data_IF_643680727187
#
_entry.id   IF_643680727187
#
_cell.length_a   1.000
_cell.length_b   1.000
_cell.length_c   1.000
_cell.angle_alpha   90.00
_cell.angle_beta   90.00
_cell.angle_gamma   90.00
#
_symmetry.space_group_name_H-M   'P 1'
#
loop_
_entity.id
_entity.type
_entity.pdbx_description
1 polymer ?
#
# COMPACT_ATOMS: atom_id res chain seq x y z
N UNK A 1 3.23 -11.44 -13.13
CA UNK A 1 3.52 -11.83 -11.87
C UNK A 1 4.78 -11.45 -11.49
N UNK A 2 5.21 -10.27 -11.17
CA UNK A 2 6.57 -9.50 -10.64
C UNK A 2 7.16 -10.49 -9.35
N UNK A 3 8.60 -10.76 -10.31
CA UNK A 3 9.68 -11.86 -9.09
C UNK A 3 10.18 -11.17 -8.27
N UNK A 4 10.11 -9.79 -8.12
CA UNK A 4 10.40 -9.08 -7.18
C UNK A 4 9.33 -9.28 -5.70
N UNK A 5 7.84 -9.26 -5.91
CA UNK A 5 6.88 -9.48 -5.00
C UNK A 5 6.87 -10.71 -4.30
N UNK A 6 7.19 -11.85 -5.30
CA UNK A 6 7.23 -13.18 -4.60
C UNK A 6 8.40 -13.21 -3.61
N UNK A 7 9.77 -12.58 -4.03
CA UNK A 7 10.95 -12.65 -3.26
C UNK A 7 11.09 -11.87 -2.02
N UNK A 8 10.07 -10.89 -1.42
CA UNK A 8 9.71 -9.74 -0.51
C UNK A 8 9.09 -11.09 0.73
N UNK A 9 7.86 -11.62 -0.08
CA UNK A 9 6.87 -12.95 0.34
C UNK A 9 7.20 -13.45 0.80
N UNK A 10 7.97 -14.58 0.43
CA UNK A 10 9.31 -15.68 0.25
C UNK A 10 10.16 -15.11 1.35
N UNK A 11 10.96 -14.14 1.70
CA UNK A 11 11.62 -13.55 2.89
C UNK A 11 11.10 -13.68 4.08
N UNK A 12 9.89 -12.94 4.30
CA UNK A 12 9.52 -12.35 5.59
C UNK A 12 8.60 -13.84 5.89
N UNK A 13 7.81 -14.76 5.09
CA UNK A 13 7.60 -15.97 5.40
C UNK A 13 8.94 -17.17 5.91
N UNK A 14 9.98 -16.86 5.71
CA UNK A 14 11.30 -18.01 5.72
C UNK A 14 11.72 -16.81 6.99
N UNK A 15 11.70 -15.45 7.57
CA UNK A 15 12.18 -15.42 8.44
C UNK A 15 11.06 -15.75 9.92
N UNK A 16 9.99 -15.58 9.67
CA UNK A 16 9.01 -16.16 10.46
C UNK A 16 8.78 -17.81 10.79
N UNK A 17 9.36 -18.34 9.93
CA UNK A 17 9.65 -19.81 10.13
C UNK A 17 10.98 -20.37 10.51
N UNK A 18 11.88 -19.78 10.60
CA UNK A 18 13.34 -19.28 10.86
C UNK A 18 13.80 -19.53 12.44
N UNK A 19 12.36 -18.67 13.06
CA UNK A 19 12.83 -18.77 14.52
C UNK A 19 12.28 -19.82 15.46
N UNK A 20 12.86 -21.26 15.56
CA UNK A 20 13.08 -21.81 16.23
C UNK A 20 13.36 -21.82 17.54
N UNK A 21 12.84 -21.77 18.49
CA UNK A 21 12.63 -21.48 19.94
C UNK A 21 13.79 -20.62 20.51
N UNK A 22 13.71 -19.52 20.18
CA UNK A 22 14.63 -18.20 21.29
C UNK A 22 13.74 -17.89 21.94
N UNK A 23 13.14 -18.65 23.00
CA UNK A 23 12.35 -18.17 24.26
C UNK A 23 13.55 -16.87 24.68
N UNK A 24 12.77 -15.56 24.57
CA UNK A 24 13.44 -14.77 25.07
C UNK A 24 13.48 -14.57 26.72
N UNK A 25 12.53 -15.17 27.16
CA UNK A 25 12.41 -15.06 28.69
C UNK A 25 13.74 -15.51 29.04
N UNK A 26 14.45 -16.11 29.28
CA UNK A 26 15.89 -16.50 29.60
C UNK A 26 16.73 -15.10 29.69
N UNK A 27 16.60 -14.22 28.82
CA UNK A 27 17.32 -13.30 29.26
C UNK A 27 17.23 -12.19 30.44
N UNK A 28 16.11 -12.42 30.85
CA UNK A 28 15.65 -11.24 32.03
C UNK A 28 15.02 -12.15 33.36
N UNK A 29 15.89 -13.39 33.94
CA UNK A 29 15.52 -13.29 35.55
C UNK A 29 16.20 -12.54 36.66
N UNK A 30 15.89 -11.97 36.84
CA UNK A 30 16.24 -10.83 37.97
C UNK A 30 14.87 -11.45 38.88
N UNK A 31 15.50 -12.33 40.07
CA UNK A 31 14.41 -12.43 40.75
C UNK A 31 13.68 -11.54 41.54
N UNK A 32 12.19 -11.53 41.62
CA UNK A 32 11.47 -10.53 42.66
C UNK A 32 10.23 -9.55 40.86
N UNK A 33 9.18 -10.40 41.05
CA UNK A 33 8.05 -10.11 39.94
C UNK A 33 8.06 -9.81 38.85
N UNK A 34 8.34 -10.37 37.68
CA UNK A 34 8.24 -9.91 36.46
C UNK A 34 7.04 -9.09 36.19
N UNK A 35 7.34 -7.69 35.59
CA UNK A 35 7.35 -6.52 35.24
C UNK A 35 6.55 -6.39 34.06
N UNK A 36 7.04 -7.22 33.50
CA UNK A 36 6.54 -7.30 32.20
C UNK A 36 7.56 -8.59 31.45
N UNK A 37 6.92 -8.62 30.02
CA UNK A 37 7.70 -9.70 28.86
C UNK A 37 7.69 -8.96 27.62
N UNK A 38 9.06 -9.49 26.98
CA UNK A 38 9.41 -9.30 25.68
C UNK A 38 8.64 -10.43 24.88
N UNK A 39 7.98 -9.72 23.30
CA UNK A 39 7.48 -10.35 22.23
C UNK A 39 7.58 -10.34 21.52
N UNK A 40 7.98 -11.19 20.64
CA UNK A 40 7.75 -10.36 18.92
C UNK A 40 6.38 -11.51 18.27
N UNK A 41 5.60 -10.63 17.46
CA UNK A 41 4.36 -11.07 16.45
C UNK A 41 4.61 -11.02 14.74
N UNK A 42 4.25 -11.52 14.11
CA UNK A 42 4.04 -12.27 12.81
C UNK A 42 2.17 -11.74 12.90
N UNK A 43 1.79 -11.19 11.82
CA UNK A 43 0.60 -11.22 11.13
C UNK A 43 0.81 -11.37 9.98
N UNK A 44 -1.07 -12.02 9.35
CA UNK A 44 -1.34 -11.53 7.95
C UNK A 44 -2.36 -10.58 7.86
N UNK A 45 -2.38 -10.05 7.09
CA UNK A 45 -3.24 -8.32 7.11
C UNK A 45 -3.41 -8.65 5.54
N UNK A 46 -5.40 -9.17 5.49
CA UNK A 46 -5.80 -9.09 4.54
C UNK A 46 -6.63 -7.73 4.40
N UNK A 47 -6.34 -6.95 3.15
CA UNK A 47 -6.83 -5.33 3.53
C UNK A 47 -7.46 -4.77 2.40
N UNK A 48 -8.77 -4.68 2.89
CA UNK A 48 -9.46 -3.28 1.71
C UNK A 48 -9.02 -2.04 0.98
N UNK A 49 -8.88 -2.03 0.15
CA UNK A 49 -8.53 -0.01 -0.35
C UNK A 49 -9.53 0.63 -0.34
N UNK A 50 -9.34 1.29 0.72
CA UNK A 50 -10.68 2.69 0.38
C UNK A 50 -9.52 4.40 0.06
N UNK A 51 -8.90 3.67 -1.17
CA UNK A 51 -8.16 5.23 -1.56
C UNK A 51 -9.63 6.68 -2.56
N UNK A 52 -9.39 7.35 -2.28
CA UNK A 52 -10.24 8.50 -2.92
C UNK A 52 -9.53 8.33 -4.23
N UNK A 53 -10.27 9.44 -5.16
CA UNK A 53 -10.30 9.63 -6.68
C UNK A 53 -9.19 10.23 -6.87
N UNK A 54 -7.68 9.38 -7.11
CA UNK A 54 -6.79 9.85 -7.93
C UNK A 54 -6.58 10.78 -9.08
N UNK A 55 -6.23 12.34 -8.33
CA UNK A 55 -6.15 13.27 -9.71
C UNK A 55 -4.63 13.76 -10.00
N UNK A 56 -4.15 13.38 -11.42
CA UNK A 56 -2.65 13.56 -11.55
C UNK A 56 -2.49 14.92 -12.15
N UNK A 57 -1.39 15.37 -12.29
CA UNK A 57 -1.36 16.56 -13.35
C UNK A 57 0.46 16.55 -13.38
N UNK A 58 0.98 17.11 -14.78
CA UNK A 58 2.13 17.50 -14.70
C UNK A 58 2.76 18.79 -14.06
N UNK A 59 4.04 18.63 -13.56
CA UNK A 59 4.62 19.69 -12.81
C UNK A 59 4.98 20.91 -13.89
N UNK A 60 5.25 20.93 -15.40
CA UNK A 60 5.88 21.45 -16.07
C UNK A 60 5.06 22.33 -16.96
N UNK A 61 4.01 21.90 -17.03
CA UNK A 61 2.69 22.13 -18.06
C UNK A 61 1.19 22.15 -17.24
N UNK A 62 0.43 23.07 -17.22
CA UNK A 62 -1.24 23.06 -17.22
C UNK A 62 -1.81 21.94 -17.86
N UNK A 63 -1.81 20.67 -16.61
CA UNK A 63 -2.73 19.59 -16.85
C UNK A 63 -4.68 19.69 -17.51
N UNK A 64 -5.23 19.94 -18.36
CA UNK A 64 -6.46 20.32 -18.82
C UNK A 64 -7.79 19.04 -18.85
N UNK A 65 -7.09 17.85 -18.77
CA UNK A 65 -7.39 16.51 -18.60
C UNK A 65 -6.47 15.44 -18.92
N UNK A 66 -7.11 14.28 -17.75
CA UNK A 66 -6.75 13.18 -17.79
C UNK A 66 -7.76 11.57 -18.41
N UNK A 67 -6.98 11.39 -19.39
CA UNK A 67 -7.81 10.44 -20.17
C UNK A 67 -6.77 8.76 -19.88
N UNK A 68 -8.12 7.75 -19.65
CA UNK A 68 -7.17 6.33 -19.62
C UNK A 68 -7.46 5.77 -21.28
N UNK A 69 -6.62 4.97 -21.49
CA UNK A 69 -6.87 4.00 -22.77
C UNK A 69 -7.50 3.05 -22.90
N UNK A 70 -8.11 3.29 -24.40
CA UNK A 70 -8.70 2.01 -24.41
C UNK A 70 -8.42 0.77 -24.24
N UNK A 71 -9.55 -0.34 -24.29
CA UNK A 71 -9.38 -1.72 -24.02
C UNK A 71 -8.78 -2.69 -25.02
N UNK A 72 -8.77 -1.75 -26.26
CA UNK A 72 -8.03 -2.48 -27.61
C UNK A 72 -6.79 -2.42 -27.58
N UNK A 73 -5.98 -1.12 -26.85
CA UNK A 73 -4.93 -0.45 -27.37
C UNK A 73 -3.70 -1.58 -26.90
N UNK A 74 -3.12 -1.58 -28.17
CA UNK A 74 -1.78 -2.65 -28.13
C UNK A 74 -0.81 -2.37 -27.63
N UNK A 75 -0.74 -1.33 -26.98
CA UNK A 75 0.47 -1.21 -26.39
C UNK A 75 2.21 -0.67 -27.09
N UNK A 76 1.86 -1.16 -28.44
CA UNK A 76 2.98 -1.36 -29.47
C UNK A 76 3.09 0.12 -30.51
N UNK A 77 1.96 -0.21 -31.05
CA UNK A 77 1.86 0.98 -31.71
C UNK A 77 1.45 2.39 -30.99
N UNK A 78 2.87 3.40 -31.46
CA UNK A 78 2.94 4.99 -31.65
C UNK A 78 1.73 4.95 -32.31
N UNK A 79 1.11 5.96 -32.50
CA UNK A 79 -0.68 5.76 -32.77
C UNK A 79 -0.36 6.63 -34.02
N UNK A 80 0.10 6.30 -35.22
CA UNK A 80 0.21 6.70 -36.65
C UNK A 80 -0.98 6.58 -36.83
N UNK A 81 -1.46 8.27 -37.08
CA UNK A 81 -2.81 8.76 -37.29
C UNK A 81 -3.63 9.39 -36.40
N UNK A 82 -5.14 9.30 -35.71
CA UNK A 82 -5.91 10.45 -35.56
C UNK A 82 -5.72 9.77 -33.60
N UNK A 83 -4.72 10.14 -32.97
CA UNK A 83 -4.45 10.00 -31.20
C UNK A 83 -6.08 9.88 -30.71
N UNK A 84 -7.12 10.47 -31.57
CA UNK A 84 -8.33 10.35 -30.29
C UNK A 84 -8.88 8.80 -30.33
N UNK A 85 -7.94 8.12 -31.29
CA UNK A 85 -8.84 6.56 -31.08
C UNK A 85 -8.08 5.87 -30.62
N UNK A 86 -7.11 6.23 -29.54
CA UNK A 86 -6.67 5.00 -28.20
C UNK A 86 -6.85 5.91 -27.09
N UNK A 87 -7.42 7.15 -26.85
CA UNK A 87 -8.08 7.67 -25.60
C UNK A 87 -9.68 7.52 -25.14
N UNK A 88 -10.01 6.72 -23.97
CA UNK A 88 -11.10 6.81 -23.50
C UNK A 88 -11.96 8.15 -23.05
N UNK A 89 -13.24 8.49 -22.82
CA UNK A 89 -13.32 9.64 -22.25
C UNK A 89 -12.72 10.30 -21.62
N UNK A 90 -12.90 12.08 -20.90
CA UNK A 90 -12.00 12.61 -19.85
C UNK A 90 -12.68 11.93 -18.61
N UNK A 91 -11.63 12.47 -17.49
CA UNK A 91 -12.04 12.38 -16.06
C UNK A 91 -11.40 10.94 -15.25
N UNK A 92 -10.77 10.58 -16.16
CA UNK A 92 -9.89 8.73 -15.45
C UNK A 92 -9.44 9.03 -14.45
N UNK A 93 -9.32 8.33 -13.46
CA UNK A 93 -8.95 7.50 -12.14
C UNK A 93 -8.53 6.36 -11.95
N UNK A 94 -7.57 5.86 -12.21
CA UNK A 94 -7.19 4.76 -10.96
C UNK A 94 -7.91 4.34 -10.08
N UNK A 95 -8.04 2.79 -10.09
CA UNK A 95 -8.98 2.56 -9.14
C UNK A 95 -8.20 1.14 -8.43
N UNK A 96 -8.22 0.62 -7.40
CA UNK A 96 -7.10 -0.35 -6.65
C UNK A 96 -8.10 -1.36 -6.54
N UNK A 97 -7.58 -3.12 -7.13
CA UNK A 97 -8.61 -3.72 -6.09
C UNK A 97 -8.13 -4.00 -4.89
N UNK A 98 -9.06 -4.65 -3.83
CA UNK A 98 -8.88 -4.99 -2.61
C UNK A 98 -8.09 -6.13 -2.55
N UNK A 99 -6.62 -6.33 -2.04
CA UNK A 99 -5.90 -7.24 -2.38
C UNK A 99 -5.92 -7.98 -1.17
N UNK A 100 -6.51 -9.32 -0.45
CA UNK A 100 -6.59 -10.20 0.49
C UNK A 100 -5.76 -10.57 1.11
N UNK A 101 -4.96 -10.75 0.24
CA UNK A 101 -3.59 -11.71 -0.06
C UNK A 101 -2.22 -11.12 0.22
N UNK A 102 -2.16 -10.26 0.21
CA UNK A 102 -0.74 -9.31 0.20
C UNK A 102 -0.20 -8.49 1.20
N UNK A 103 -1.43 -8.01 2.19
CA UNK A 103 -0.64 -7.79 3.51
C UNK A 103 -0.32 -8.46 4.84
N UNK A 104 1.13 -8.06 5.11
CA UNK A 104 1.97 -8.91 6.11
C UNK A 104 2.81 -8.12 7.29
N UNK A 105 2.90 -8.45 8.63
CA UNK A 105 2.96 -7.17 9.90
C UNK A 105 4.08 -7.99 10.81
N UNK A 106 5.17 -7.57 11.25
CA UNK A 106 6.09 -8.03 12.04
C UNK A 106 6.10 -7.18 12.99
N UNK A 107 5.72 -7.59 14.63
CA UNK A 107 6.21 -6.32 15.68
C UNK A 107 7.09 -7.13 16.70
N UNK A 108 8.28 -6.26 17.26
CA UNK A 108 8.31 -6.73 18.82
C UNK A 108 7.85 -5.66 19.60
N UNK A 109 7.75 -6.15 20.80
CA UNK A 109 6.76 -5.47 22.22
C UNK A 109 7.11 -5.99 22.90
N UNK A 110 6.63 -5.13 24.03
CA UNK A 110 6.71 -5.39 25.50
C UNK A 110 5.75 -5.14 26.10
N UNK A 111 4.93 -6.28 26.78
CA UNK A 111 3.62 -6.49 27.50
C UNK A 111 3.88 -6.21 29.17
N UNK A 112 3.26 -5.68 29.56
CA UNK A 112 3.30 -5.03 30.60
C UNK A 112 1.94 -5.35 32.06
N UNK A 113 1.69 -6.96 31.61
CA UNK A 113 0.32 -7.40 32.45
C UNK A 113 -0.87 -6.30 32.38
N UNK A 114 -0.99 -6.03 30.72
CA UNK A 114 -2.45 -5.12 30.13
C UNK A 114 -2.06 -4.13 29.22
N UNK A 115 -1.19 -3.12 29.82
CA UNK A 115 -0.95 -2.36 29.17
C UNK A 115 1.02 -2.68 27.85
N UNK A 116 1.08 -2.51 26.68
CA UNK A 116 1.74 -3.09 25.99
C UNK A 116 2.22 -1.81 24.75
N UNK A 117 3.62 -2.31 24.79
CA UNK A 117 4.18 -1.00 23.49
C UNK A 117 4.66 -1.64 22.53
N UNK A 118 4.36 -1.23 21.44
CA UNK A 118 4.82 -2.16 20.18
C UNK A 118 5.74 -1.51 18.94
N UNK A 119 6.53 -1.99 18.44
CA UNK A 119 7.52 -1.60 17.22
C UNK A 119 7.09 -1.85 15.74
N UNK A 120 6.18 -1.87 14.59
CA UNK A 120 5.60 -2.86 14.08
C UNK A 120 5.77 -2.66 12.74
N UNK A 121 6.01 -3.29 11.82
CA UNK A 121 6.90 -3.17 10.38
C UNK A 121 5.72 -3.73 9.75
N UNK A 122 4.77 -3.34 8.71
CA UNK A 122 3.89 -3.56 7.60
C UNK A 122 4.00 -3.57 6.60
N UNK A 123 3.70 -4.33 5.46
CA UNK A 123 4.09 -4.42 4.39
C UNK A 123 2.60 -4.62 3.34
N UNK A 124 2.13 -3.62 2.50
CA UNK A 124 0.73 -4.11 1.82
C UNK A 124 0.87 -3.80 0.50
N UNK A 125 0.50 -4.02 -0.53
CA UNK A 125 0.39 -3.89 -1.93
C UNK A 125 -1.44 -4.15 -2.72
N UNK A 126 -1.63 -2.59 -3.43
CA UNK A 126 -2.45 -2.89 -3.94
C UNK A 126 -2.61 -2.76 -5.28
N UNK A 127 -2.95 -3.45 -6.33
CA UNK A 127 -2.88 -3.62 -7.57
C UNK A 127 -4.04 -2.42 -8.18
N UNK A 128 -3.47 -2.28 -9.37
CA UNK A 128 -4.73 -1.33 -9.67
C UNK A 128 -5.64 -2.34 -10.68
N UNK A 129 -6.85 -2.00 -10.51
CA UNK A 129 -7.96 -3.16 -10.97
C UNK A 129 -8.04 -3.19 -12.20
N UNK A 130 -7.89 -3.85 -12.70
CA UNK A 130 -8.38 -4.01 -14.13
C UNK A 130 -9.98 -4.43 -14.59
N UNK A 131 -10.53 -3.07 -14.84
CA UNK A 131 -12.39 -2.73 -14.55
C UNK A 131 -13.11 -4.30 -15.38
N UNK A 132 -12.55 -5.33 -16.25
CA UNK A 132 -13.45 -6.18 -16.79
C UNK A 132 -12.83 -5.83 -18.53
N UNK A 133 -13.53 -6.64 -19.03
CA UNK A 133 -13.66 -6.49 -20.59
C UNK A 133 -12.57 -6.83 -21.08
N UNK A 134 -11.87 -6.50 -22.37
CA UNK A 134 -10.71 -6.58 -23.20
C UNK A 134 -9.85 -5.42 -23.04
N UNK A 135 -9.60 -5.27 -22.02
CA UNK A 135 -7.84 -4.61 -21.76
C UNK A 135 -7.31 -5.38 -22.07
N UNK A 136 -6.20 -4.95 -22.82
CA UNK A 136 -4.89 -5.27 -23.90
C UNK A 136 -3.95 -4.90 -23.16
N UNK A 137 -2.49 -5.81 -23.45
CA UNK A 137 -1.40 -5.05 -22.85
C UNK A 137 -1.39 -4.29 -21.07
N UNK A 138 -2.02 -4.26 -20.71
CA UNK A 138 -2.53 -3.44 -19.25
C UNK A 138 -2.93 -2.49 -19.78
N UNK A 139 -3.92 -2.22 -20.48
CA UNK A 139 -4.10 -0.39 -21.13
C UNK A 139 -4.66 0.21 -19.34
N UNK A 140 -4.99 -0.46 -18.85
CA UNK A 140 -6.03 0.04 -17.66
C UNK A 140 -4.91 0.68 -16.66
N UNK A 141 -3.86 0.02 -16.67
CA UNK A 141 -2.80 0.43 -15.64
C UNK A 141 -2.24 2.09 -16.35
N UNK A 142 -2.58 2.35 -17.35
CA UNK A 142 -1.77 3.58 -18.17
C UNK A 142 -2.86 4.96 -18.22
N UNK A 143 -2.76 6.37 -17.88
CA UNK A 143 -3.33 7.08 -18.09
C UNK A 143 -2.64 8.65 -19.61
N UNK A 144 -3.07 9.48 -19.86
CA UNK A 144 -3.15 10.35 -20.46
C UNK A 144 -2.93 11.57 -20.04
N UNK A 145 -1.92 12.47 -19.45
CA UNK A 145 -2.25 13.56 -18.99
C UNK A 145 -2.25 14.54 -20.31
N UNK A 146 -3.21 15.47 -20.70
CA UNK A 146 -3.65 16.71 -21.46
C UNK A 146 -3.56 17.97 -21.24
N UNK A 147 -2.54 18.66 -22.22
CA UNK A 147 -2.13 20.16 -21.52
C UNK A 147 -2.89 21.04 -22.53
N UNK A 148 -3.65 20.28 -23.71
CA UNK A 148 -4.45 20.94 -24.30
C UNK A 148 -5.55 21.50 -24.12
N UNK A 149 -6.04 22.36 -24.30
CA UNK A 149 -7.60 23.25 -23.93
C UNK A 149 -8.85 22.94 -24.81
N UNK A 150 -8.29 21.71 -25.67
CA UNK A 150 -9.31 20.64 -26.17
C UNK A 150 -10.03 19.71 -25.10
N UNK A 151 -11.14 18.98 -25.38
CA UNK A 151 -11.86 18.18 -24.68
C UNK A 151 -11.29 17.01 -25.12
N UNK A 152 -10.63 16.72 -26.27
CA UNK A 152 -10.28 15.08 -27.07
C UNK A 152 -8.77 15.02 -26.64
N UNK A 153 -8.17 13.98 -25.97
CA UNK A 153 -7.07 13.98 -25.78
C UNK A 153 -5.99 13.78 -27.24
N UNK A 154 -5.19 14.34 -26.97
CA UNK A 154 -3.85 14.02 -28.25
C UNK A 154 -3.41 15.29 -29.72
N UNK A 155 -4.53 16.32 -28.86
CA UNK A 155 -5.09 17.98 -29.70
C UNK A 155 -3.83 18.38 -29.60
N UNK A 156 -2.73 18.85 -28.77
CA UNK A 156 -1.83 19.15 -28.80
C UNK A 156 -0.03 18.70 -28.31
N UNK A 157 -0.45 18.22 -27.30
CA UNK A 157 0.93 17.26 -25.96
C UNK A 157 -0.18 16.58 -25.17
N UNK A 158 0.20 15.17 -24.88
CA UNK A 158 -0.17 14.74 -23.70
C UNK A 158 1.32 13.90 -23.24
N UNK A 159 1.47 13.62 -22.00
CA UNK A 159 2.30 12.74 -21.38
C UNK A 159 1.64 11.54 -21.04
N UNK A 160 2.35 10.34 -20.83
CA UNK A 160 1.68 9.07 -20.64
C UNK A 160 2.76 8.72 -19.47
N UNK A 161 1.57 7.97 -17.69
CA UNK A 161 1.91 7.72 -16.87
C UNK A 161 1.29 6.35 -16.90
N UNK A 162 2.17 5.36 -16.00
CA UNK A 162 1.99 3.91 -16.18
C UNK A 162 2.19 3.83 -14.44
N UNK A 163 0.53 3.63 -14.52
CA UNK A 163 0.73 2.65 -12.29
C UNK A 163 0.39 1.15 -12.81
N UNK A 164 1.32 0.88 -12.11
CA UNK A 164 1.12 -1.34 -11.44
C UNK A 164 0.06 -1.39 -10.73
N UNK A 165 0.95 -0.51 -9.43
CA UNK A 165 0.36 -0.75 -7.47
C UNK A 165 0.04 0.62 -6.94
N UNK A 166 -0.03 0.61 -5.75
CA UNK A 166 0.74 1.22 -4.99
C UNK A 166 0.93 0.23 -3.60
N UNK A 167 1.98 0.81 -3.01
CA UNK A 167 2.61 -0.25 -2.47
C UNK A 167 2.54 0.85 -0.68
N UNK A 168 2.90 0.22 0.13
CA UNK A 168 2.81 1.18 1.47
C UNK A 168 3.69 -0.03 2.28
N UNK A 169 4.64 0.39 2.67
CA UNK A 169 5.80 0.06 3.51
C UNK A 169 5.25 0.67 5.33
N UNK A 170 4.71 0.30 6.14
CA UNK A 170 4.64 1.35 7.47
C UNK A 170 5.84 0.85 8.46
N UNK A 171 6.03 1.80 9.32
CA UNK A 171 6.66 1.96 10.46
C UNK A 171 6.08 2.41 11.65
N UNK A 172 5.43 1.34 12.53
CA UNK A 172 3.98 2.12 13.46
C UNK A 172 5.22 1.97 14.85
N UNK A 173 4.81 2.59 15.97
CA UNK A 173 4.66 2.51 17.19
C UNK A 173 3.81 2.58 17.84
N UNK A 174 2.93 1.76 18.19
CA UNK A 174 1.62 0.99 18.75
C UNK A 174 1.29 1.28 20.37
N UNK A 175 0.68 1.88 20.99
CA UNK A 175 0.51 1.71 22.35
C UNK A 175 -0.96 0.70 22.09
N UNK A 176 -0.58 -0.10 22.62
CA UNK A 176 -2.19 -1.48 23.07
C UNK A 176 -2.57 -1.42 24.79
N UNK A 177 -3.69 -1.89 25.03
CA UNK A 177 -4.06 -2.46 25.75
C UNK A 177 -5.05 -3.65 26.07
N UNK A 178 -4.66 -5.09 26.90
CA UNK A 178 -4.84 -5.72 27.01
C UNK A 178 -5.74 -5.67 27.87
N UNK A 179 -6.90 -6.29 27.79
CA UNK A 179 -7.91 -6.94 28.82
C UNK A 179 -8.28 -7.79 29.62
N UNK A 180 -7.54 -8.23 30.30
CA UNK A 180 -7.50 -9.80 31.04
C UNK A 180 -8.80 -9.91 32.03
N UNK A 181 -9.60 -11.05 31.29
CA UNK A 181 -10.57 -11.49 32.20
C UNK A 181 -10.03 -12.40 32.98
N UNK A 182 -10.53 -12.75 34.31
CA UNK A 182 -9.99 -13.58 35.00
C UNK A 182 -10.43 -15.23 34.92
N UNK A 183 -9.66 -15.79 35.04
CA UNK A 183 -10.06 -17.21 34.58
C UNK A 183 -10.49 -17.89 33.15
N UNK A 184 -10.35 -16.78 32.58
CA UNK A 184 -10.29 -16.94 30.64
C UNK A 184 -9.18 -17.17 29.92
N UNK A 185 -8.58 -17.61 28.98
CA UNK A 185 -7.96 -17.88 28.33
C UNK A 185 -7.95 -16.47 27.31
N UNK A 186 -8.77 -15.67 27.09
CA UNK A 186 -8.99 -14.97 26.21
C UNK A 186 -9.36 -13.77 26.63
N UNK A 187 -8.20 -12.16 25.87
CA UNK A 187 -8.03 -11.28 26.15
C UNK A 187 -8.46 -10.46 24.91
N UNK A 188 -9.52 -9.16 24.82
CA UNK A 188 -10.07 -8.54 24.20
C UNK A 188 -8.61 -7.11 24.06
N UNK A 189 -8.60 -6.62 23.23
CA UNK A 189 -7.41 -5.67 22.80
C UNK A 189 -7.80 -4.60 22.00
N UNK A 190 -7.17 -3.17 22.39
CA UNK A 190 -7.06 -2.42 21.21
C UNK A 190 -5.57 -1.67 21.47
N UNK A 191 -5.63 -1.36 20.52
CA UNK A 191 -4.48 -0.30 20.16
C UNK A 191 -4.89 0.87 18.85
N UNK A 192 -3.37 2.32 19.63
CA UNK A 192 -3.64 3.37 18.64
C UNK A 192 -1.98 3.27 18.50
N UNK A 193 -2.01 3.69 17.22
CA UNK A 193 -0.30 3.99 16.78
C UNK A 193 -0.36 5.14 15.75
N UNK A 194 0.76 5.15 15.42
CA UNK A 194 1.56 6.86 15.11
C UNK A 194 2.89 6.23 14.28
N UNK A 195 2.69 6.67 13.23
CA UNK A 195 4.19 6.22 12.51
C UNK A 195 4.63 6.79 11.30
N UNK A 196 5.42 6.37 9.95
CA UNK A 196 5.52 6.79 9.43
C UNK A 196 5.78 5.65 8.05
N UNK A 197 5.21 6.11 6.80
CA UNK A 197 4.67 5.29 5.34
C UNK A 197 5.40 5.45 4.74
N UNK A 198 6.50 4.91 3.58
CA UNK A 198 7.08 4.69 2.50
C UNK A 198 6.03 3.83 1.54
N UNK A 199 5.09 5.38 1.16
CA UNK A 199 4.07 5.39 0.10
C UNK A 199 5.11 5.19 -1.25
N UNK A 200 4.55 3.98 -2.23
CA UNK A 200 4.94 4.33 -3.47
C UNK A 200 3.96 4.11 -4.31
N UNK A 201 3.75 5.33 -4.99
CA UNK A 201 2.78 5.47 -6.24
C UNK A 201 2.82 5.56 -7.60
N UNK A 202 2.90 5.25 -8.52
CA UNK A 202 3.32 4.96 -9.84
C UNK A 202 4.88 5.10 -10.28
N UNK A 203 6.05 4.27 -9.21
CA UNK A 203 6.92 3.79 -8.83
C UNK A 203 7.82 5.41 -8.62
N UNK A 204 7.14 6.19 -7.63
CA UNK A 204 7.34 7.26 -6.84
C UNK A 204 7.21 6.72 -5.69
N UNK A 205 8.12 7.04 -4.65
CA UNK A 205 8.05 6.63 -2.86
C UNK A 205 8.29 8.11 -2.48
N UNK A 206 7.65 8.01 -1.56
CA UNK A 206 6.92 9.47 -0.89
C UNK A 206 6.89 9.01 0.61
N UNK A 207 7.77 9.53 1.49
CA UNK A 207 7.75 8.93 3.23
C UNK A 207 6.42 10.04 3.61
N UNK A 208 5.63 9.27 4.40
CA UNK A 208 4.62 10.13 5.40
C UNK A 208 4.52 9.79 6.09
N UNK A 209 3.41 10.87 7.15
CA UNK A 209 3.07 10.06 8.46
C UNK A 209 2.05 9.56 8.30
N UNK A 210 1.59 8.77 9.19
CA UNK A 210 0.49 7.67 9.33
C UNK A 210 0.06 7.62 10.67
N UNK A 211 -1.01 6.95 11.16
CA UNK A 211 -1.94 6.28 12.48
C UNK A 211 -2.40 5.20 12.28
N UNK A 212 -3.08 4.51 12.87
CA UNK A 212 -3.89 3.42 12.89
C UNK A 212 -4.19 2.97 14.47
N UNK A 213 -5.43 2.73 14.36
CA UNK A 213 -6.21 1.49 15.20
C UNK A 213 -6.35 0.48 14.79
N UNK A 214 -6.22 -0.59 16.04
CA UNK A 214 -6.52 -2.04 16.19
C UNK A 214 -7.47 -2.37 17.10
N UNK A 215 -8.54 -3.30 17.02
CA UNK A 215 -9.21 -3.97 18.13
C UNK A 215 -9.17 -5.34 17.83
N UNK A 216 -9.35 -6.27 18.30
CA UNK A 216 -9.43 -7.64 18.40
C UNK A 216 -9.42 -8.42 19.53
N UNK A 217 -9.35 -9.81 19.61
CA UNK A 217 -9.36 -10.89 20.98
C UNK A 217 -7.70 -11.82 20.59
N UNK A 218 -7.47 -11.79 21.64
CA UNK A 218 -6.59 -13.10 21.72
C UNK A 218 -6.80 -13.98 22.34
N UNK A 219 -5.74 -15.27 22.18
CA UNK A 219 -6.13 -16.52 22.84
C UNK A 219 -4.59 -17.32 23.26
N UNK A 220 -4.37 -16.92 24.48
CA UNK A 220 -3.62 -17.68 25.17
C UNK A 220 -3.47 -19.19 24.96
N UNK A 221 -2.60 -19.73 24.20
CA UNK A 221 -2.50 -21.11 23.58
C UNK A 221 -1.17 -21.41 25.32
N UNK A 222 -0.53 -21.58 25.78
CA UNK A 222 0.31 -21.40 26.67
C UNK A 222 1.16 -20.41 26.76
N UNK A 223 2.30 -20.27 28.24
CA UNK A 223 2.24 -19.27 28.75
C UNK A 223 3.82 -18.71 27.91
N UNK A 224 3.90 -18.83 26.31
CA UNK A 224 4.83 -19.07 25.78
C UNK A 224 4.29 -18.25 24.49
N UNK A 225 3.09 -18.62 24.21
CA UNK A 225 2.40 -18.45 23.06
C UNK A 225 0.83 -17.84 22.91
N UNK A 226 0.56 -16.81 21.86
CA UNK A 226 -0.93 -16.58 22.07
C UNK A 226 -1.18 -16.25 20.34
N UNK A 227 -2.63 -16.55 19.91
CA UNK A 227 -2.97 -16.48 18.51
C UNK A 227 -3.57 -15.11 19.00
N UNK A 228 -4.08 -14.59 17.78
CA UNK A 228 -4.80 -13.00 17.44
C UNK A 228 -5.48 -12.93 16.07
N UNK A 229 -7.06 -12.70 16.81
CA UNK A 229 -7.43 -11.87 15.44
C UNK A 229 -7.95 -10.86 15.95
N UNK A 230 -7.83 -9.50 14.86
CA UNK A 230 -8.89 -8.31 14.85
C UNK A 230 -8.91 -7.39 13.82
N UNK A 231 -9.63 -6.46 13.75
CA UNK A 231 -9.48 -5.59 12.78
C UNK A 231 -8.60 -4.23 13.51
N UNK A 232 -8.38 -3.71 11.80
CA UNK A 232 -7.19 -2.85 12.05
C UNK A 232 -7.73 -1.83 10.59
N UNK A 233 -8.02 -0.35 11.46
CA UNK A 233 -8.02 0.77 10.49
C UNK A 233 -6.36 1.54 10.69
N UNK A 234 -5.73 2.03 8.81
CA UNK A 234 -4.52 2.92 9.05
C UNK A 234 -5.06 4.08 8.19
N UNK A 235 -4.32 5.08 7.74
CA UNK A 235 -4.21 6.10 7.42
C UNK A 235 -3.16 7.06 7.27
N UNK A 236 -2.76 7.42 5.91
CA UNK A 236 -1.58 7.96 5.63
C UNK A 236 -2.16 9.82 5.70
N UNK A 237 -1.62 10.46 6.60
CA UNK A 237 -1.30 12.20 6.19
C UNK A 237 -0.61 12.58 5.19
N UNK A 238 -1.65 13.18 4.65
CA UNK A 238 -1.12 13.96 3.53
C UNK A 238 -1.36 13.07 1.92
N UNK A 239 -1.96 13.71 1.35
CA UNK A 239 -2.39 13.38 -0.05
C UNK A 239 -1.41 13.80 -1.42
N UNK A 240 -0.22 14.38 -0.94
CA UNK A 240 0.13 14.69 -2.46
C UNK A 240 1.50 13.96 -2.82
N UNK A 241 1.66 13.33 -3.57
CA UNK A 241 2.64 12.33 -4.24
C UNK A 241 3.53 13.07 -5.28
N UNK A 242 4.93 13.38 -5.27
CA UNK A 242 5.58 13.83 -6.04
C UNK A 242 6.55 13.26 -6.79
N UNK A 243 7.27 13.90 -7.66
CA UNK A 243 8.56 12.80 -8.26
C UNK A 243 8.10 11.79 -9.35
N UNK A 244 6.65 11.63 -9.98
CA UNK A 244 6.51 10.85 -10.95
C UNK A 244 6.56 11.04 -11.99
N UNK A 245 7.68 9.94 -12.28
CA UNK A 245 7.92 9.84 -13.79
C UNK A 245 7.35 9.58 -15.20
N UNK A 246 6.77 10.59 -15.91
CA UNK A 246 6.16 10.58 -17.24
C UNK A 246 7.11 9.71 -18.09
N UNK A 247 5.79 8.62 -18.97
CA UNK A 247 7.20 7.84 -19.48
C UNK A 247 6.63 7.71 -20.70
N UNK A 248 6.15 8.42 -21.65
CA UNK A 248 5.80 8.80 -23.11
C UNK A 248 5.23 10.21 -23.05
N UNK A 249 5.67 10.61 -24.54
CA UNK A 249 5.06 12.04 -24.88
C UNK A 249 4.32 12.02 -26.40
N UNK A 250 3.15 12.26 -26.72
CA UNK A 250 2.40 12.42 -27.49
C UNK A 250 2.26 14.02 -28.35
N UNK A 251 1.85 13.93 -29.51
CA UNK A 251 1.71 15.05 -30.18
C UNK A 251 0.53 15.12 -30.92
N UNK A 252 0.05 16.37 -31.77
CA UNK A 252 -1.51 16.36 -32.05
C UNK A 252 -1.17 15.72 -33.58
N UNK A 253 0.88 15.60 -34.55
CA UNK A 253 1.05 14.63 -35.49
C UNK A 253 0.49 13.38 -34.97
N UNK A 254 0.72 12.45 -33.79
CA UNK A 254 0.26 10.99 -33.91
C UNK A 254 1.75 10.47 -33.68
N UNK A 255 2.80 10.91 -33.97
CA UNK A 255 4.19 10.83 -33.51
C UNK A 255 4.41 10.82 -32.38
N UNK A 256 5.77 10.19 -31.47
CA UNK A 256 6.18 10.24 -30.49
C UNK A 256 6.97 11.83 -30.84
N UNK A 257 7.01 12.51 -29.91
CA UNK A 257 7.90 14.11 -30.12
C UNK A 257 9.13 13.08 -29.74
N UNK A 258 10.23 13.36 -30.41
CA UNK A 258 11.56 12.79 -29.75
C UNK A 258 12.16 14.50 -29.09
N UNK A 259 11.66 15.50 -29.77
CA UNK A 259 11.79 16.93 -29.48
C UNK A 259 11.00 17.22 -27.48
N UNK A 260 10.60 16.88 -27.01
CA UNK A 260 10.31 16.60 -25.56
C UNK A 260 10.09 15.50 -25.01
N UNK A 261 11.70 15.76 -23.85
CA UNK A 261 11.96 14.65 -22.69
C UNK A 261 10.42 14.72 -21.72
N UNK A 262 10.84 12.96 -21.38
CA UNK A 262 9.39 12.92 -20.02
C UNK A 262 9.67 13.76 -19.22
N UNK A 263 9.39 14.00 -18.34
CA UNK A 263 8.94 15.36 -17.29
C UNK A 263 8.49 14.33 -15.99
N UNK A 264 8.42 15.23 -14.80
CA UNK A 264 7.62 14.98 -14.16
C UNK A 264 6.28 15.20 -14.10
N UNK A 265 5.04 14.09 -12.50
CA UNK A 265 4.32 14.05 -12.47
C UNK A 265 3.67 15.21 -10.92
N UNK A 266 2.51 15.11 -10.39
CA UNK A 266 2.40 14.87 -8.70
C UNK A 266 0.83 14.62 -8.82
N UNK A 267 0.85 13.70 -7.95
CA UNK A 267 -0.68 13.03 -7.54
C UNK A 267 -1.09 12.97 -6.65
N UNK A 268 -2.81 13.44 -6.51
CA UNK A 268 -3.22 13.88 -5.16
C UNK A 268 -4.16 12.73 -4.80
N UNK A 269 -3.65 11.73 -3.73
CA UNK A 269 -4.90 10.83 -3.27
C UNK A 269 -4.72 10.16 -1.79
N UNK A 270 -5.54 10.12 -1.26
CA UNK A 270 -6.21 9.85 0.21
C UNK A 270 -5.73 8.49 0.44
N UNK A 271 -4.77 8.29 1.05
CA UNK A 271 -4.64 6.84 1.16
C UNK A 271 -5.25 6.40 2.70
N UNK A 272 -6.12 5.15 2.55
CA UNK A 272 -6.95 4.98 3.36
C UNK A 272 -7.56 3.40 3.94
N UNK A 273 -7.00 2.55 4.47
CA UNK A 273 -7.73 1.24 4.50
C UNK A 273 -7.53 0.60 5.71
N UNK A 274 -8.60 -0.47 5.19
CA UNK A 274 -8.96 -0.92 6.78
C UNK A 274 -8.90 -2.52 6.78
N UNK A 275 -8.94 -3.51 7.65
CA UNK A 275 -8.82 -5.18 6.91
C UNK A 275 -8.73 -5.89 8.11
N UNK A 276 -8.75 -7.22 8.32
CA UNK A 276 -8.44 -8.06 9.50
C UNK A 276 -7.08 -8.35 9.42
N UNK A 277 -6.64 -8.19 10.82
CA UNK A 277 -5.32 -9.01 11.11
C UNK A 277 -5.88 -10.75 11.66
N UNK A 278 -4.40 -11.52 11.64
CA UNK A 278 -4.80 -12.97 12.17
C UNK A 278 -3.09 -13.14 12.08
N UNK A 279 -2.68 -13.17 13.76
CA UNK A 279 -1.09 -13.31 13.84
C UNK A 279 -0.77 -14.37 14.74
N UNK A 280 0.22 -14.24 15.60
CA UNK A 280 0.83 -15.06 16.89
C UNK A 280 1.33 -13.88 17.54
N UNK A 281 1.98 -13.80 18.54
CA UNK A 281 2.73 -13.76 19.41
C UNK A 281 3.52 -14.64 20.14
N UNK A 282 4.71 -14.80 20.63
CA UNK A 282 5.34 -15.42 21.05
C UNK A 282 6.62 -14.76 22.37
N UNK A 283 6.48 -15.07 23.44
CA UNK A 283 6.89 -14.01 24.46
C UNK A 283 7.96 -14.93 25.22
#
# INVERSE_FOLDING_TARGET
>A
MNCKKIFITSTLISLVSFLPGVSFSDVIQEENNPVGSVYISAKYMPTASHFGKMSIKEDSRDTKAVFGLKKDWDGVKTPSGNTNSIFTEKDYSFKYENNPFLGFAGAVGYSMNGPRIEFEVSYETFDVRNPGGNYKNDAHMYCALDTASSSTAGATTSVMVKNENLTDISLMLNACYDIMLDGMPVSPYVCAGIGTDLVSVINATNPKLSYQGKLGISYSINPEASIFIGGHFHRVIGNEFKDIATSKVFTSSGNASSAVSPGFASAILDVCHFGIEIGRFVF
#
